data_IF_163915176385
#
_entry.id   IF_163915176385
#
_cell.length_a   1.000
_cell.length_b   1.000
_cell.length_c   1.000
_cell.angle_alpha   90.00
_cell.angle_beta   90.00
_cell.angle_gamma   90.00
#
_symmetry.space_group_name_H-M   'P 1'
#
loop_
_entity.id
_entity.type
_entity.pdbx_description
1 polymer ?
#
# COMPACT_ATOMS: atom_id res chain seq x y z
N UNK A 1 -49.70 36.27 2.20
CA UNK A 1 -50.50 35.70 1.10
C UNK A 1 -49.11 35.70 0.11
N UNK A 2 -48.11 35.33 0.11
CA UNK A 2 -47.36 35.21 -1.12
C UNK A 2 -47.13 34.16 -2.11
N UNK A 3 -47.38 34.52 -3.08
CA UNK A 3 -47.90 33.03 -3.91
C UNK A 3 -46.14 32.59 -4.79
N UNK A 4 -45.97 31.51 -4.60
CA UNK A 4 -44.82 30.80 -5.36
C UNK A 4 -44.77 30.04 -6.41
N UNK A 5 -44.82 30.84 -7.60
CA UNK A 5 -44.59 30.25 -9.05
C UNK A 5 -43.69 29.16 -8.55
N UNK A 6 -43.96 28.06 -8.96
CA UNK A 6 -43.14 27.14 -9.27
C UNK A 6 -42.93 26.94 -10.97
N UNK A 7 -41.55 27.26 -11.14
CA UNK A 7 -41.06 27.37 -12.84
C UNK A 7 -40.41 25.61 -13.39
N UNK A 8 -41.07 25.47 -14.15
CA UNK A 8 -41.37 23.56 -14.38
C UNK A 8 -40.44 24.34 -15.82
N UNK A 9 -39.16 23.55 -15.36
CA UNK A 9 -37.91 23.72 -16.81
C UNK A 9 -37.89 22.35 -17.68
N UNK A 10 -38.89 22.76 -18.59
CA UNK A 10 -39.27 20.99 -19.73
C UNK A 10 -37.39 20.87 -20.38
N UNK A 11 -36.95 19.85 -19.88
CA UNK A 11 -35.61 19.53 -20.36
C UNK A 11 -36.13 18.33 -21.98
N UNK A 12 -35.78 19.29 -22.80
CA UNK A 12 -35.97 18.84 -24.06
C UNK A 12 -34.59 17.87 -24.64
N UNK A 13 -35.50 16.74 -24.22
CA UNK A 13 -34.66 15.62 -24.65
C UNK A 13 -34.24 15.70 -26.13
N UNK A 14 -33.11 16.17 -26.94
CA UNK A 14 -32.84 16.47 -28.51
C UNK A 14 -32.40 14.69 -28.41
N UNK A 15 -33.23 13.67 -29.15
CA UNK A 15 -33.20 12.61 -29.62
C UNK A 15 -32.53 12.95 -30.95
N UNK A 16 -31.04 12.95 -30.97
CA UNK A 16 -30.03 13.00 -32.15
C UNK A 16 -30.49 11.77 -32.78
N UNK A 17 -31.25 12.13 -33.91
CA UNK A 17 -31.32 11.06 -34.96
C UNK A 17 -29.96 9.97 -35.22
N UNK A 18 -29.83 9.19 -34.85
CA UNK A 18 -28.21 8.30 -35.44
C UNK A 18 -28.74 7.89 -37.17
N UNK A 19 -27.70 8.70 -38.42
CA UNK A 19 -28.15 8.60 -39.51
C UNK A 19 -27.73 6.74 -39.74
N UNK A 20 -28.55 6.29 -39.98
CA UNK A 20 -29.39 5.02 -40.55
C UNK A 20 -28.08 4.71 -42.21
N UNK A 21 -27.71 5.44 -42.52
CA UNK A 21 -26.99 4.94 -43.69
C UNK A 21 -25.59 5.43 -43.63
N UNK A 22 -25.01 4.78 -42.57
CA UNK A 22 -22.92 4.46 -42.75
C UNK A 22 -22.72 4.10 -43.63
N UNK A 23 -22.04 4.83 -44.55
CA UNK A 23 -21.61 4.27 -46.04
C UNK A 23 -20.54 2.93 -45.44
N UNK A 24 -20.58 2.04 -46.40
CA UNK A 24 -20.00 0.59 -45.92
C UNK A 24 -18.48 0.81 -46.06
N UNK A 25 -18.24 1.58 -46.85
CA UNK A 25 -16.37 1.85 -46.54
C UNK A 25 -16.16 2.63 -45.23
N UNK A 26 -16.58 3.64 -44.58
CA UNK A 26 -16.57 3.83 -43.60
C UNK A 26 -16.96 2.76 -42.03
N UNK A 27 -17.44 1.82 -42.27
CA UNK A 27 -18.05 0.72 -41.29
C UNK A 27 -16.63 -0.27 -41.77
N UNK A 28 -16.08 -0.51 -43.08
CA UNK A 28 -15.20 -1.65 -43.33
C UNK A 28 -13.69 -1.24 -43.01
N UNK A 29 -13.23 0.34 -43.00
CA UNK A 29 -12.11 0.83 -42.72
C UNK A 29 -12.12 1.08 -41.06
N UNK A 30 -13.38 1.14 -40.13
CA UNK A 30 -13.01 1.13 -39.17
C UNK A 30 -13.07 -0.50 -38.14
N UNK A 31 -13.45 -1.55 -38.96
CA UNK A 31 -13.40 -2.65 -38.79
C UNK A 31 -11.76 -3.38 -39.47
N UNK A 32 -11.54 -2.64 -40.22
CA UNK A 32 -10.31 -3.74 -40.84
C UNK A 32 -9.05 -2.61 -39.47
N UNK A 33 -9.42 -1.33 -38.90
CA UNK A 33 -8.62 -0.87 -38.36
C UNK A 33 -8.44 -1.62 -36.66
N UNK A 34 -9.44 -2.11 -36.26
CA UNK A 34 -9.87 -2.88 -35.17
C UNK A 34 -9.10 -4.15 -34.98
N UNK A 35 -9.12 -5.23 -36.76
CA UNK A 35 -8.53 -6.17 -36.76
C UNK A 35 -6.95 -6.36 -36.75
N UNK A 36 -6.45 -4.92 -36.78
CA UNK A 36 -5.05 -5.21 -37.04
C UNK A 36 -3.81 -4.88 -35.38
N UNK A 37 -4.63 -4.89 -34.60
CA UNK A 37 -4.20 -4.86 -32.96
C UNK A 37 -3.51 -6.40 -32.91
N UNK A 38 -2.77 -6.37 -32.89
CA UNK A 38 -2.28 -7.43 -32.48
C UNK A 38 -2.51 -7.52 -30.83
N UNK A 39 -2.64 -9.18 -30.11
CA UNK A 39 -2.52 -9.02 -29.62
C UNK A 39 -1.77 -9.12 -28.49
N UNK A 40 -0.90 -8.19 -27.45
CA UNK A 40 0.14 -7.88 -26.65
C UNK A 40 -0.29 -9.07 -25.36
N UNK A 41 0.71 -9.68 -24.93
CA UNK A 41 0.28 -10.39 -23.97
C UNK A 41 1.69 -9.99 -22.73
N UNK A 42 1.88 -10.04 -21.58
CA UNK A 42 3.08 -10.33 -20.65
C UNK A 42 2.87 -11.93 -19.96
N UNK A 43 4.29 -11.56 -19.89
CA UNK A 43 4.15 -13.19 -19.29
C UNK A 43 3.55 -13.61 -17.92
N UNK A 44 3.44 -12.36 -17.26
CA UNK A 44 2.20 -12.36 -16.17
C UNK A 44 1.52 -11.31 -15.52
N UNK A 45 0.68 -11.47 -14.98
CA UNK A 45 -0.65 -10.83 -14.98
C UNK A 45 -0.37 -10.14 -13.55
N UNK A 46 0.27 -11.13 -12.43
CA UNK A 46 0.69 -10.67 -11.43
C UNK A 46 1.83 -11.38 -10.69
N UNK A 47 2.59 -11.12 -10.14
CA UNK A 47 4.14 -10.83 -9.37
C UNK A 47 4.00 -10.75 -8.01
N UNK A 48 4.48 -11.77 -6.92
CA UNK A 48 4.55 -11.26 -6.19
C UNK A 48 6.54 -11.58 -5.65
N UNK A 49 7.13 -10.49 -5.13
CA UNK A 49 8.31 -10.49 -4.46
C UNK A 49 8.54 -9.69 -2.97
N UNK A 50 9.84 -10.14 -2.43
CA UNK A 50 10.56 -9.60 -1.39
C UNK A 50 10.91 -8.58 -1.78
N UNK A 51 11.10 -7.78 -0.84
CA UNK A 51 11.70 -6.55 -0.94
C UNK A 51 13.64 -6.75 -1.62
N UNK A 52 13.80 -6.78 -2.74
CA UNK A 52 15.26 -6.51 -2.97
C UNK A 52 15.83 -7.74 -4.16
N UNK A 53 14.13 -8.79 -4.21
CA UNK A 53 14.01 -9.20 -5.46
C UNK A 53 14.22 -8.69 -6.82
N UNK A 54 14.25 -8.98 -7.85
CA UNK A 54 13.97 -8.67 -9.00
C UNK A 54 13.05 -10.15 -10.18
N UNK A 55 12.39 -9.28 -11.35
CA UNK A 55 11.71 -10.30 -11.82
C UNK A 55 11.64 -9.66 -13.40
N UNK A 56 11.90 -10.72 -14.25
CA UNK A 56 11.57 -10.17 -15.66
C UNK A 56 10.16 -10.50 -16.30
N UNK A 57 9.58 -9.37 -16.74
CA UNK A 57 8.47 -9.28 -17.60
C UNK A 57 8.76 -9.53 -18.56
N UNK A 58 8.38 -10.72 -19.92
CA UNK A 58 8.25 -10.47 -21.20
C UNK A 58 6.84 -10.23 -22.05
N UNK A 59 6.81 -9.42 -22.78
CA UNK A 59 6.03 -9.38 -23.39
C UNK A 59 5.99 -10.21 -24.98
N UNK A 60 4.62 -10.75 -25.07
CA UNK A 60 5.05 -11.52 -26.08
C UNK A 60 3.92 -11.01 -27.32
N UNK A 61 4.46 -10.61 -28.41
CA UNK A 61 3.40 -10.34 -29.37
C UNK A 61 3.60 -8.94 -30.16
N UNK A 62 4.72 -7.94 -29.04
CA UNK A 62 5.03 -7.01 -29.51
C UNK A 62 5.89 -6.70 -30.71
N UNK A 63 5.78 -5.95 -31.42
CA UNK A 63 6.70 -5.62 -33.03
C UNK A 63 6.73 -4.30 -32.17
N UNK A 64 7.86 -3.34 -32.35
CA UNK A 64 8.05 -2.11 -32.44
C UNK A 64 8.67 -1.60 -31.13
N UNK A 65 8.38 0.02 -30.62
CA UNK A 65 9.03 0.61 -29.23
C UNK A 65 8.05 0.25 -29.03
N UNK A 66 8.40 -0.10 -27.17
CA UNK A 66 7.43 -0.32 -26.36
C UNK A 66 8.00 0.62 -24.69
N UNK A 67 6.84 0.87 -24.29
CA UNK A 67 7.35 1.86 -23.16
C UNK A 67 6.88 1.67 -21.92
N UNK A 68 7.44 0.56 -20.57
CA UNK A 68 7.34 0.18 -19.37
C UNK A 68 6.97 1.22 -18.60
N UNK A 69 6.37 1.65 -18.04
CA UNK A 69 5.90 2.41 -16.59
C UNK A 69 5.69 1.65 -15.19
N UNK A 70 6.04 2.00 -14.44
CA UNK A 70 5.54 1.49 -12.85
C UNK A 70 4.54 3.14 -12.34
N UNK A 71 3.28 2.97 -11.65
CA UNK A 71 2.42 3.85 -11.28
C UNK A 71 2.59 3.89 -9.85
N UNK A 72 3.69 3.15 -8.98
CA UNK A 72 4.32 3.61 -7.52
C UNK A 72 5.75 3.26 -7.54
N UNK A 73 6.69 3.76 -8.10
CA UNK A 73 8.18 3.44 -7.78
C UNK A 73 8.71 3.63 -6.65
N UNK A 74 7.79 3.96 -6.02
CA UNK A 74 8.22 3.48 -4.29
C UNK A 74 8.60 2.20 -3.42
N UNK A 75 7.61 1.52 -4.48
CA UNK A 75 7.10 -0.29 -4.37
C UNK A 75 7.68 -0.87 -5.30
N UNK A 76 7.64 -0.57 -6.18
CA UNK A 76 8.03 -1.42 -7.60
C UNK A 76 8.66 -0.43 -8.59
N UNK A 77 10.09 -0.51 -9.45
CA UNK A 77 10.34 -0.13 -10.86
C UNK A 77 10.67 -1.17 -11.96
N UNK A 78 10.60 -0.62 -12.90
CA UNK A 78 10.44 -1.79 -14.00
C UNK A 78 11.69 -0.92 -15.14
N UNK A 79 12.62 -1.36 -15.74
CA UNK A 79 13.42 -0.77 -16.73
C UNK A 79 12.61 -1.33 -18.11
N UNK A 80 13.57 -0.20 -19.29
CA UNK A 80 13.28 -0.14 -20.35
C UNK A 80 13.37 -2.11 -20.57
N UNK A 81 14.03 -2.58 -20.37
CA UNK A 81 13.80 -4.28 -20.90
C UNK A 81 13.10 -5.10 -20.05
N UNK A 82 11.72 -4.15 -19.59
CA UNK A 82 10.84 -5.11 -18.54
C UNK A 82 11.40 -5.77 -17.13
N UNK A 83 12.76 -5.33 -16.43
CA UNK A 83 12.94 -5.85 -15.36
C UNK A 83 12.63 -5.03 -14.11
N UNK A 84 11.79 -5.92 -13.52
CA UNK A 84 11.31 -5.15 -12.17
C UNK A 84 12.04 -5.35 -10.74
N UNK A 85 12.24 -4.55 -10.21
CA UNK A 85 12.88 -4.57 -8.76
C UNK A 85 11.80 -3.81 -7.97
N UNK A 86 12.07 -5.39 -7.02
CA UNK A 86 11.33 -4.78 -5.71
C UNK A 86 11.60 -3.84 -4.79
N UNK A 87 11.12 -2.36 -4.06
CA UNK A 87 11.91 -1.80 -3.09
C UNK A 87 11.53 -1.61 -1.78
N UNK A 88 10.07 -1.32 -1.31
CA UNK A 88 9.15 -1.63 -0.52
C UNK A 88 8.05 -2.06 -0.93
N UNK A 89 7.35 -2.71 0.58
CA UNK A 89 6.34 -3.70 0.47
C UNK A 89 5.14 -2.15 -0.03
N UNK A 90 4.35 -3.43 -0.55
CA UNK A 90 2.94 -2.55 -1.29
C UNK A 90 2.47 -3.32 -2.71
N UNK A 91 1.58 -2.30 -3.41
CA UNK A 91 1.41 -3.20 -4.81
C UNK A 91 1.70 -2.02 -5.73
N UNK A 92 1.95 -2.30 -6.59
CA UNK A 92 2.39 -1.40 -8.07
C UNK A 92 1.99 -1.88 -9.20
N UNK A 93 1.76 -1.74 -10.01
CA UNK A 93 1.15 -2.05 -11.47
C UNK A 93 2.34 -1.41 -12.32
N UNK A 94 2.87 -2.46 -13.42
CA UNK A 94 3.57 -2.43 -14.27
C UNK A 94 2.66 -2.29 -15.21
N UNK A 95 3.03 -1.11 -16.07
CA UNK A 95 2.30 -1.29 -17.11
C UNK A 95 3.20 -0.92 -18.75
N UNK A 96 2.59 -1.81 -19.63
CA UNK A 96 3.29 -1.48 -20.82
C UNK A 96 2.08 -1.22 -21.81
N UNK A 97 3.19 0.24 -22.69
CA UNK A 97 2.49 0.29 -23.70
C UNK A 97 3.46 0.86 -25.05
N UNK A 98 2.77 0.71 -26.20
CA UNK A 98 3.43 1.17 -27.52
C UNK A 98 1.91 1.03 -28.55
N UNK A 99 2.59 1.37 -29.76
CA UNK A 99 1.83 2.69 -30.88
C UNK A 99 0.82 1.83 -31.28
N UNK A 100 1.27 -0.09 -31.30
CA UNK A 100 0.11 -0.78 -32.04
C UNK A 100 -0.88 -1.81 -30.86
N UNK A 101 0.21 -1.57 -29.62
CA UNK A 101 -0.27 -2.89 -28.73
C UNK A 101 -1.47 -2.50 -27.92
N UNK A 102 -1.49 -1.33 -27.95
CA UNK A 102 -2.59 -0.81 -26.52
C UNK A 102 -2.15 -0.78 -24.83
N UNK A 103 -2.72 -1.34 -24.11
CA UNK A 103 -2.03 -1.08 -22.76
C UNK A 103 -2.28 -2.72 -21.94
N UNK A 104 -0.87 -3.19 -21.67
CA UNK A 104 -1.06 -4.69 -20.85
C UNK A 104 -0.30 -4.25 -19.62
N UNK A 105 -1.10 -4.75 -18.41
CA UNK A 105 -0.52 -5.00 -16.91
C UNK A 105 -0.30 -5.98 -15.95
N UNK A 106 0.95 -5.81 -15.55
CA UNK A 106 1.12 -6.96 -14.32
C UNK A 106 1.03 -6.36 -13.14
N UNK A 107 0.34 -6.59 -12.30
CA UNK A 107 0.35 -6.48 -10.62
C UNK A 107 1.11 -6.88 -9.89
N UNK A 108 2.27 -6.06 -9.55
CA UNK A 108 3.31 -6.72 -8.60
C UNK A 108 2.90 -6.80 -7.24
N UNK A 109 2.98 -7.29 -6.40
CA UNK A 109 3.04 -7.45 -4.64
C UNK A 109 4.48 -7.52 -4.51
N UNK A 110 4.66 -6.20 -3.87
CA UNK A 110 5.55 -6.85 -2.85
C UNK A 110 5.61 -6.50 -1.13
N UNK A 111 6.23 -7.44 -0.70
CA UNK A 111 6.40 -8.45 0.67
C UNK A 111 7.63 -7.99 1.28
N UNK A 112 7.28 -7.70 2.70
CA UNK A 112 8.54 -7.54 3.90
C UNK A 112 8.61 -8.71 4.59
N UNK A 113 9.93 -9.37 4.82
CA UNK A 113 10.08 -10.53 5.66
C UNK A 113 10.01 -10.22 7.38
N UNK A 114 9.79 -11.05 8.26
CA UNK A 114 10.20 -10.49 9.59
C UNK A 114 11.43 -9.75 9.83
N UNK A 115 12.70 -10.51 9.17
CA UNK A 115 14.08 -10.28 9.74
C UNK A 115 14.24 -8.70 8.65
N UNK A 116 13.39 -8.59 7.91
CA UNK A 116 13.56 -7.44 7.10
C UNK A 116 12.78 -6.09 8.25
N UNK A 117 12.12 -6.42 8.23
CA UNK A 117 11.29 -5.90 9.14
C UNK A 117 12.11 -5.37 10.58
N UNK A 118 12.38 -6.19 11.26
CA UNK A 118 13.33 -6.03 12.42
C UNK A 118 14.72 -5.12 11.90
N UNK A 119 15.05 -5.31 10.81
CA UNK A 119 16.52 -4.19 10.48
C UNK A 119 15.83 -3.15 10.43
N UNK A 120 14.36 -2.59 9.69
CA UNK A 120 14.44 -1.67 9.53
C UNK A 120 13.62 -1.05 10.78
N UNK A 121 13.01 -1.74 11.42
CA UNK A 121 12.94 -1.20 13.35
C UNK A 121 14.57 -0.64 13.91
N UNK A 122 15.62 -1.77 13.86
CA UNK A 122 16.63 -1.33 14.47
C UNK A 122 17.85 -0.68 13.63
N UNK A 123 17.41 -0.04 12.47
CA UNK A 123 18.05 1.25 11.79
C UNK A 123 17.13 2.90 12.24
N UNK A 124 16.25 2.35 13.38
CA UNK A 124 15.53 3.15 13.35
C UNK A 124 15.99 4.12 14.58
N UNK A 125 16.77 3.46 15.43
CA UNK A 125 17.09 3.50 16.72
C UNK A 125 18.32 4.86 16.55
N UNK A 126 18.84 5.28 15.49
CA UNK A 126 19.52 6.06 14.96
C UNK A 126 18.82 7.49 15.39
N UNK A 127 17.50 7.39 14.74
CA UNK A 127 16.29 8.18 14.79
C UNK A 127 15.71 8.29 16.30
N UNK A 128 15.48 7.35 16.57
CA UNK A 128 14.53 7.45 18.17
C UNK A 128 15.78 6.44 19.07
N UNK A 129 16.87 7.58 19.29
CA UNK A 129 17.45 6.66 20.89
C UNK A 129 16.86 6.80 22.06
N UNK A 130 17.01 5.67 22.55
CA UNK A 130 17.25 5.61 24.21
C UNK A 130 16.63 6.50 25.22
N UNK A 131 15.82 7.63 25.76
CA UNK A 131 15.42 8.45 26.52
C UNK A 131 14.84 9.52 25.48
N UNK A 132 15.03 9.53 24.01
CA UNK A 132 14.65 11.00 23.28
C UNK A 132 13.01 11.10 23.97
N UNK A 133 12.97 12.25 24.01
CA UNK A 133 11.59 12.42 24.28
C UNK A 133 10.33 12.94 24.11
N UNK A 134 9.70 11.98 23.99
CA UNK A 134 8.36 11.78 23.22
C UNK A 134 7.03 11.95 24.00
N UNK A 135 6.31 13.15 24.00
CA UNK A 135 5.21 13.07 24.83
C UNK A 135 3.61 13.20 24.05
N UNK A 136 2.77 13.75 24.62
CA UNK A 136 1.26 13.56 23.96
C UNK A 136 0.86 14.84 23.33
N UNK A 137 1.95 16.33 23.75
CA UNK A 137 1.78 17.48 23.70
C UNK A 137 3.06 17.85 22.44
N UNK A 138 4.30 17.37 22.34
CA UNK A 138 5.07 17.47 21.40
C UNK A 138 5.16 16.42 19.87
N UNK A 139 4.88 15.44 20.12
CA UNK A 139 4.59 14.52 19.03
C UNK A 139 3.37 14.16 18.71
N UNK A 140 3.48 14.28 17.47
CA UNK A 140 2.06 14.27 16.91
C UNK A 140 2.32 13.34 15.31
N UNK A 141 1.30 13.12 14.56
CA UNK A 141 1.47 11.96 13.53
C UNK A 141 0.07 11.64 12.55
N UNK A 142 0.13 12.05 11.73
CA UNK A 142 -1.47 11.40 11.16
C UNK A 142 -0.63 9.97 10.40
N UNK A 143 -1.27 8.75 11.23
CA UNK A 143 -1.22 7.27 10.83
C UNK A 143 -2.46 7.68 9.64
N UNK A 144 -2.06 7.36 8.46
CA UNK A 144 -2.97 7.31 7.27
C UNK A 144 -3.47 5.24 7.25
N UNK A 145 -2.95 4.53 7.80
CA UNK A 145 -3.87 3.27 7.98
C UNK A 145 -4.87 3.40 8.95
N UNK A 146 -4.84 4.01 9.58
CA UNK A 146 -6.08 3.89 10.44
C UNK A 146 -6.91 5.19 10.59
N UNK A 147 -6.32 6.02 10.10
CA UNK A 147 -7.11 7.74 9.72
C UNK A 147 -7.12 8.10 10.93
N UNK A 148 -5.81 8.34 11.36
CA UNK A 148 -6.00 8.61 12.58
C UNK A 148 -4.92 9.80 12.68
N UNK A 149 -5.35 11.23 13.57
CA UNK A 149 -4.34 12.42 13.69
C UNK A 149 -3.66 11.71 15.50
N UNK A 150 -2.84 11.09 15.71
CA UNK A 150 -2.25 10.19 16.41
C UNK A 150 -1.24 11.26 17.58
N UNK A 151 -1.30 11.27 18.67
CA UNK A 151 -0.45 11.88 19.75
C UNK A 151 0.28 11.07 20.30
N UNK A 152 1.37 10.57 20.99
CA UNK A 152 2.17 10.52 21.74
C UNK A 152 2.54 8.92 21.54
N UNK A 153 1.91 7.92 22.30
CA UNK A 153 2.65 6.62 22.00
C UNK A 153 2.02 5.89 20.44
N UNK A 154 0.70 6.40 19.96
CA UNK A 154 0.27 6.20 18.94
C UNK A 154 0.83 6.91 17.60
N UNK A 155 0.89 7.83 18.22
CA UNK A 155 1.79 8.81 16.93
C UNK A 155 3.46 8.25 17.04
N UNK A 156 3.72 7.65 17.55
CA UNK A 156 5.06 7.04 17.56
C UNK A 156 4.79 5.40 16.94
N UNK A 157 4.00 5.08 17.21
CA UNK A 157 4.05 3.44 16.70
C UNK A 157 3.27 3.58 14.93
N UNK A 158 2.41 4.63 14.73
CA UNK A 158 1.98 4.72 13.35
C UNK A 158 3.41 5.16 12.53
N UNK A 159 4.65 6.53 13.20
CA UNK A 159 5.66 6.56 12.41
C UNK A 159 6.67 5.53 11.83
N UNK A 160 6.85 5.06 13.32
CA UNK A 160 7.78 3.54 12.75
C UNK A 160 6.78 2.65 11.79
N UNK A 161 5.96 2.50 12.14
CA UNK A 161 5.26 1.05 11.18
C UNK A 161 5.20 2.02 9.77
N UNK A 162 4.87 2.93 9.40
CA UNK A 162 5.26 3.74 7.72
C UNK A 162 6.33 3.79 7.67
N UNK A 163 7.51 3.84 8.37
CA UNK A 163 9.04 3.49 8.20
C UNK A 163 9.01 1.94 7.27
N UNK A 164 8.63 1.33 8.07
CA UNK A 164 8.58 -0.31 7.92
C UNK A 164 8.11 -0.52 6.81
N UNK A 165 6.79 -0.51 6.88
CA UNK A 165 6.04 -1.01 5.58
C UNK A 165 5.93 0.35 4.34
N UNK A 166 5.92 1.23 4.66
CA UNK A 166 5.12 2.44 3.53
C UNK A 166 4.06 3.04 3.95
N UNK A 167 3.91 3.68 3.91
CA UNK A 167 2.54 4.79 4.64
C UNK A 167 0.81 4.06 4.33
N UNK A 168 1.12 3.25 2.78
CA UNK A 168 -0.14 3.17 2.22
C UNK A 168 0.04 1.44 2.01
N UNK A 169 0.52 0.58 3.14
CA UNK A 169 0.73 -1.07 3.50
C UNK A 169 -0.42 -0.64 4.01
N UNK A 170 -1.98 -1.64 3.88
CA UNK A 170 -2.78 -1.67 4.29
C UNK A 170 -2.76 -2.53 5.75
N UNK A 171 -3.97 -2.03 6.96
CA UNK A 171 -4.10 -2.38 7.83
C UNK A 171 -4.91 -4.01 8.42
N UNK A 172 -4.80 -4.71 8.81
CA UNK A 172 -5.18 -6.39 9.19
C UNK A 172 -5.39 -6.03 10.44
N UNK A 173 -6.59 -6.23 11.45
CA UNK A 173 -7.01 -6.24 12.89
C UNK A 173 -7.08 -7.42 13.53
N UNK A 174 -6.22 -8.14 14.23
CA UNK A 174 -6.80 -9.32 14.94
C UNK A 174 -6.39 -9.31 16.61
N UNK A 175 -6.81 -10.23 17.55
CA UNK A 175 -6.53 -10.31 18.81
C UNK A 175 -5.72 -12.00 18.94
N UNK A 176 -5.13 -12.23 18.16
CA UNK A 176 -4.32 -13.55 18.28
C UNK A 176 -2.97 -13.57 18.56
N UNK A 177 -2.63 -13.86 19.99
CA UNK A 177 -0.43 -13.78 19.79
C UNK A 177 0.12 -14.34 19.25
N UNK A 178 -0.50 -15.69 18.73
CA UNK A 178 0.65 -16.29 17.64
C UNK A 178 0.40 -16.07 16.44
N UNK A 179 -0.58 -14.90 15.75
CA UNK A 179 -0.15 -14.35 14.82
C UNK A 179 0.65 -13.32 14.96
N UNK A 180 1.16 -12.35 16.24
CA UNK A 180 1.69 -11.56 16.05
C UNK A 180 2.72 -11.30 15.23
N UNK A 181 3.53 -10.82 14.74
CA UNK A 181 5.14 -10.74 13.61
C UNK A 181 5.78 -9.40 14.30
N UNK A 182 7.23 -9.47 13.95
CA UNK A 182 7.88 -8.41 14.12
C UNK A 182 7.49 -7.64 13.02
N UNK A 183 7.23 -6.32 13.52
CA UNK A 183 6.58 -5.14 13.04
C UNK A 183 5.55 -4.53 13.15
N UNK A 184 4.32 -5.47 13.75
CA UNK A 184 2.83 -5.30 14.15
C UNK A 184 3.00 -4.20 15.23
N UNK A 185 1.63 -3.25 15.21
CA UNK A 185 1.08 -2.31 16.00
C UNK A 185 0.47 -3.19 17.11
N UNK A 186 0.63 -2.71 18.83
CA UNK A 186 -0.08 -3.70 19.65
C UNK A 186 -0.87 -2.75 20.18
N UNK A 187 -2.22 -2.35 20.49
CA UNK A 187 -2.66 -1.50 21.54
C UNK A 187 -2.87 -2.45 22.49
N UNK A 188 -2.52 -1.99 23.33
CA UNK A 188 -2.47 -2.90 24.86
C UNK A 188 -3.58 -1.71 25.89
N UNK A 189 -4.37 -2.58 26.26
CA UNK A 189 -5.40 -1.95 27.19
C UNK A 189 -6.27 -0.48 26.81
N UNK A 190 -6.46 -0.51 25.51
CA UNK A 190 -6.91 1.01 24.84
C UNK A 190 -6.25 1.64 25.37
N UNK A 191 -5.52 2.01 26.19
CA UNK A 191 -4.24 3.46 26.10
C UNK A 191 -3.11 3.52 25.98
N UNK A 192 -2.66 2.43 25.61
CA UNK A 192 -0.87 2.12 25.06
C UNK A 192 -0.07 1.95 23.82
N UNK A 193 0.17 2.05 23.09
CA UNK A 193 0.44 1.92 22.12
C UNK A 193 2.35 0.99 21.55
N UNK A 194 2.64 -0.32 21.07
CA UNK A 194 3.88 -0.38 21.06
C UNK A 194 3.93 -1.12 19.34
N UNK A 195 5.55 -0.75 18.98
CA UNK A 195 5.99 -1.83 17.97
C UNK A 195 6.88 -2.72 18.37
N UNK A 196 6.15 -4.10 17.81
CA UNK A 196 7.09 -5.48 18.03
C UNK A 196 7.96 -5.46 17.17
N UNK A 197 9.50 -5.37 18.37
CA UNK A 197 11.26 -5.38 17.82
C UNK A 197 11.61 -6.84 17.93
N UNK A 198 10.77 -7.45 18.76
CA UNK A 198 11.39 -9.11 18.52
C UNK A 198 10.52 -9.90 18.87
N UNK A 199 10.09 -11.37 18.48
CA UNK A 199 9.23 -12.15 19.22
C UNK A 199 9.79 -13.30 19.13
N UNK A 200 9.09 -13.65 20.56
CA UNK A 200 9.40 -15.27 21.13
C UNK A 200 8.02 -16.04 21.13
N UNK A 201 8.57 -17.36 21.23
CA UNK A 201 7.20 -18.34 21.86
C UNK A 201 6.49 -17.50 22.71
N UNK A 202 6.23 -17.21 23.92
CA UNK A 202 5.66 -16.38 24.86
C UNK A 202 5.62 -14.75 25.21
N UNK A 203 6.13 -14.51 24.17
CA UNK A 203 6.40 -12.54 25.18
C UNK A 203 7.14 -12.18 23.55
N UNK A 204 6.76 -10.73 23.54
CA UNK A 204 7.33 -9.86 22.36
C UNK A 204 8.37 -8.91 23.21
N UNK A 205 9.62 -8.34 22.53
CA UNK A 205 10.30 -7.15 22.73
C UNK A 205 9.61 -6.42 21.87
N UNK A 206 9.41 -4.94 22.55
CA UNK A 206 9.10 -3.84 21.66
C UNK A 206 9.48 -2.65 21.84
N UNK A 207 9.32 -1.69 21.01
CA UNK A 207 9.58 -0.68 21.05
C UNK A 207 8.17 0.56 20.91
N UNK A 208 8.90 1.44 21.96
CA UNK A 208 7.56 2.42 22.33
C UNK A 208 7.91 3.71 22.52
N UNK A 209 7.22 4.82 22.07
CA UNK A 209 7.02 6.17 22.34
C UNK A 209 6.47 6.57 23.81
N UNK A 210 6.84 7.37 24.24
CA UNK A 210 5.56 7.88 25.43
C UNK A 210 5.66 6.77 26.44
N UNK A 211 6.58 6.49 26.73
CA UNK A 211 7.09 5.38 28.00
C UNK A 211 7.64 6.73 28.81
N UNK A 212 6.89 6.42 29.99
CA UNK A 212 7.85 7.78 31.14
C UNK A 212 8.87 8.76 29.93
N UNK A 213 7.26 9.66 28.91
CA UNK A 213 7.15 10.87 28.51
C UNK A 213 8.50 10.45 27.28
N UNK A 214 9.02 9.17 27.08
CA UNK A 214 10.39 9.15 26.25
C UNK A 214 10.04 7.91 25.57
N UNK A 215 11.01 8.04 24.51
CA UNK A 215 11.58 6.43 23.80
C UNK A 215 12.23 5.78 24.40
N UNK A 216 11.34 4.56 24.41
CA UNK A 216 12.01 3.18 25.42
C UNK A 216 12.44 2.04 23.97
N UNK A 217 13.39 1.00 24.46
CA UNK A 217 13.83 0.29 23.31
C UNK A 217 13.79 -1.25 24.57
N UNK A 218 13.40 -2.18 24.22
CA UNK A 218 13.76 -3.58 24.40
C UNK A 218 12.67 -3.74 25.84
N UNK A 219 11.42 -3.33 26.10
CA UNK A 219 10.42 -4.05 26.88
C UNK A 219 9.77 -5.67 26.83
N UNK A 220 10.12 -6.30 28.10
CA UNK A 220 9.51 -7.54 27.34
C UNK A 220 8.15 -8.05 27.86
N UNK A 221 7.39 -7.88 27.21
CA UNK A 221 5.79 -7.64 27.44
C UNK A 221 5.63 -9.87 27.33
N UNK A 222 4.97 -10.51 27.94
CA UNK A 222 4.14 -11.66 28.23
C UNK A 222 3.26 -11.74 27.63
N UNK A 223 3.61 -12.98 26.99
CA UNK A 223 1.33 -13.30 26.55
C UNK A 223 0.73 -12.48 27.88
N UNK A 224 1.00 -13.84 29.18
CA UNK A 224 0.07 -13.42 30.52
C UNK A 224 -0.64 -11.98 30.21
N UNK A 225 0.33 -11.31 30.45
CA UNK A 225 0.46 -9.68 30.22
C UNK A 225 -0.38 -8.73 29.16
N UNK A 226 -0.50 -9.10 28.23
CA UNK A 226 -1.01 -9.08 27.09
C UNK A 226 -2.08 -9.53 27.05
N UNK A 227 -2.65 -10.79 27.84
CA UNK A 227 -4.16 -11.07 27.82
C UNK A 227 -4.92 -10.62 28.76
N UNK A 228 -3.74 -10.66 29.81
CA UNK A 228 -4.72 -9.58 31.29
C UNK A 228 -5.43 -8.31 31.05
N UNK A 229 -4.49 -7.39 30.87
CA UNK A 229 -4.39 -6.24 29.76
C UNK A 229 -5.79 -5.94 28.63
N UNK A 230 -5.80 -6.66 28.13
CA UNK A 230 -6.43 -6.83 26.92
C UNK A 230 -5.79 -6.25 25.81
N UNK A 231 -5.75 -6.46 24.65
CA UNK A 231 -5.27 -6.37 23.31
C UNK A 231 -5.34 -6.26 22.13
N UNK A 232 -5.44 -6.10 21.13
CA UNK A 232 -5.52 -6.10 19.56
C UNK A 232 -4.50 -5.67 18.63
N UNK A 233 -3.90 -6.34 17.70
CA UNK A 233 -2.88 -6.13 16.76
C UNK A 233 -3.11 -5.70 15.52
N UNK A 234 -2.33 -4.63 14.71
CA UNK A 234 -2.48 -4.10 13.91
C UNK A 234 -1.11 -4.33 12.35
N UNK A 235 -1.82 -5.76 11.75
CA UNK A 235 -1.03 -5.88 10.88
C UNK A 235 -0.64 -5.79 9.88
N UNK A 236 0.57 -5.12 9.07
CA UNK A 236 0.53 -4.84 7.67
C UNK A 236 1.57 -5.74 6.64
N UNK A 237 1.25 -7.52 6.88
CA UNK A 237 1.90 -8.09 6.31
C UNK A 237 1.22 -8.46 5.42
#
# INVERSE_FOLDING_TARGET
MKKFIALILAIAVMTTAVPQNMDPVYAATNKEASAARKKVTLSDSKVKLKIGETYQLTAKGSKGSVKWKSNNKSVATVSQKGLVKAKNPGKATITLTGDQIGTVKCVVQVKITQKQAQKRITALQKKYPEGLSWTNENNEYYWRAINCYCRGCIAFAGEVSDKVFGKNAKVTTHKDFDKIKVGDHIRIGGYHSVIVWKKAKDSVTVVEGNYNSSVHWGREITRSELKAEGFYVDSRY
#
